data_IF_953435416017
#
_entry.id   IF_953435416017
#
_cell.length_a   1.000
_cell.length_b   1.000
_cell.length_c   1.000
_cell.angle_alpha   90.00
_cell.angle_beta   90.00
_cell.angle_gamma   90.00
#
_symmetry.space_group_name_H-M   'P 1'
#
loop_
_entity.id
_entity.type
_entity.pdbx_description
1 polymer ?
#
# COMPACT_ATOMS: atom_id res chain seq x y z
N UNK A 1 -21.81 -0.34 -1.62
CA UNK A 1 -22.48 0.05 -3.03
C UNK A 1 -21.37 -1.21 -3.88
N UNK A 2 -21.61 -1.43 -5.30
CA UNK A 2 -21.57 -2.66 -5.64
C UNK A 2 -20.06 -2.07 -6.81
N UNK A 3 -18.88 -2.65 -7.03
CA UNK A 3 -17.69 -2.40 -7.80
C UNK A 3 -18.40 -2.12 -9.45
N UNK A 4 -18.17 -1.40 -10.15
CA UNK A 4 -18.87 -1.11 -11.37
C UNK A 4 -18.19 -2.18 -12.13
N UNK A 5 -18.81 -3.16 -12.98
CA UNK A 5 -18.28 -3.70 -14.12
C UNK A 5 -16.76 -3.09 -14.94
N UNK A 6 -16.70 -2.08 -15.28
CA UNK A 6 -15.60 -1.49 -15.62
C UNK A 6 -14.34 -1.33 -14.75
N UNK A 7 -14.77 -1.33 -13.47
CA UNK A 7 -13.61 -1.65 -13.32
C UNK A 7 -12.93 -2.90 -12.48
N UNK A 8 -14.01 -3.76 -12.38
CA UNK A 8 -13.92 -5.19 -12.40
C UNK A 8 -13.13 -5.67 -13.13
N UNK A 9 -13.36 -5.24 -14.72
CA UNK A 9 -13.00 -6.30 -16.02
C UNK A 9 -11.60 -4.77 -16.35
N UNK A 10 -11.23 -3.60 -15.91
CA UNK A 10 -9.96 -3.10 -15.55
C UNK A 10 -8.95 -3.68 -14.15
N UNK A 11 -9.42 -3.91 -13.18
CA UNK A 11 -8.20 -4.82 -12.59
C UNK A 11 -8.17 -6.58 -12.72
N UNK A 12 -8.90 -7.10 -13.66
CA UNK A 12 -8.77 -8.62 -14.34
C UNK A 12 -7.48 -8.14 -15.43
N UNK A 13 -7.57 -7.06 -16.23
CA UNK A 13 -6.64 -6.91 -17.50
C UNK A 13 -5.37 -6.23 -17.06
N UNK A 14 -5.52 -5.72 -15.72
CA UNK A 14 -3.98 -5.11 -15.33
C UNK A 14 -2.55 -6.51 -15.16
N UNK A 15 -1.36 -6.44 -15.48
CA UNK A 15 -0.43 -7.06 -14.99
C UNK A 15 -0.11 -6.19 -13.75
N UNK A 16 -0.61 -7.01 -12.90
CA UNK A 16 0.11 -6.96 -11.39
C UNK A 16 1.72 -6.98 -11.22
N UNK A 17 2.25 -6.01 -10.64
CA UNK A 17 3.81 -6.35 -10.32
C UNK A 17 3.83 -6.96 -8.60
N UNK A 18 4.66 -7.86 -9.12
CA UNK A 18 4.71 -8.30 -7.54
C UNK A 18 5.63 -7.73 -6.98
N UNK A 19 5.64 -7.15 -5.12
CA UNK A 19 6.83 -6.35 -4.89
C UNK A 19 8.00 -7.47 -4.15
N UNK A 20 9.13 -7.54 -4.94
CA UNK A 20 9.83 -8.76 -4.39
C UNK A 20 10.50 -8.36 -3.11
N UNK A 21 10.70 -7.09 -2.85
CA UNK A 21 11.41 -6.85 -1.80
C UNK A 21 10.23 -7.19 -0.48
N UNK A 22 9.03 -7.15 -0.59
CA UNK A 22 8.52 -7.93 0.37
C UNK A 22 8.27 -9.14 0.56
N UNK A 23 8.35 -10.17 -0.21
CA UNK A 23 8.03 -11.36 -0.66
C UNK A 23 8.42 -12.14 0.68
N UNK A 24 8.86 -12.29 1.61
CA UNK A 24 9.01 -12.94 3.18
C UNK A 24 8.28 -12.16 3.88
N UNK A 25 7.86 -10.86 3.71
CA UNK A 25 7.58 -10.18 4.74
C UNK A 25 6.06 -9.68 4.29
N UNK A 26 5.56 -9.10 3.70
CA UNK A 26 4.83 -8.48 3.15
C UNK A 26 3.84 -8.46 1.75
N UNK A 27 3.61 -9.79 1.84
CA UNK A 27 3.84 -10.09 -0.09
C UNK A 27 2.36 -9.55 -0.43
N UNK A 28 2.50 -8.77 -1.84
CA UNK A 28 1.68 -8.07 -2.60
C UNK A 28 2.57 -7.69 -3.71
N UNK A 29 1.32 -7.01 -4.75
CA UNK A 29 1.30 -6.59 -6.01
C UNK A 29 0.90 -5.23 -6.32
N UNK A 30 1.45 -4.62 -6.96
CA UNK A 30 1.28 -3.41 -7.84
C UNK A 30 0.86 -2.78 -9.07
N UNK A 31 -0.13 -1.80 -9.29
CA UNK A 31 -0.13 -0.92 -10.23
C UNK A 31 0.65 0.63 -10.05
N UNK A 32 0.92 0.99 -11.35
CA UNK A 32 1.58 2.01 -11.34
C UNK A 32 0.75 3.01 -12.53
N UNK A 33 0.45 4.04 -11.88
CA UNK A 33 -1.00 4.93 -12.47
C UNK A 33 -0.40 5.29 -14.38
N UNK A 34 0.79 5.53 -14.48
CA UNK A 34 1.41 6.05 -15.47
C UNK A 34 1.46 4.71 -16.79
N UNK A 35 1.46 3.42 -15.81
CA UNK A 35 1.61 2.62 -17.22
C UNK A 35 0.16 1.51 -17.32
N UNK A 36 -1.10 2.28 -16.70
CA UNK A 36 -2.26 2.08 -17.29
C UNK A 36 -3.05 3.19 -17.21
N UNK A 37 -4.65 3.00 -17.71
CA UNK A 37 -5.21 3.92 -18.05
C UNK A 37 -5.55 4.28 -16.80
N UNK A 38 -5.27 5.98 -17.30
CA UNK A 38 -5.52 6.53 -16.26
C UNK A 38 -6.84 7.72 -15.73
N UNK A 39 -7.80 6.89 -16.29
CA UNK A 39 -9.20 7.38 -15.98
C UNK A 39 -9.61 6.24 -15.15
N UNK A 40 -9.31 4.98 -15.41
CA UNK A 40 -10.32 3.73 -15.29
C UNK A 40 -8.71 3.62 -13.28
N UNK A 41 -8.02 3.99 -13.22
CA UNK A 41 -7.09 3.75 -12.26
C UNK A 41 -7.57 5.25 -11.18
N UNK A 42 -7.68 6.16 -11.85
CA UNK A 42 -8.16 7.31 -11.00
C UNK A 42 -9.74 7.09 -10.44
N UNK A 43 -10.62 5.96 -11.31
CA UNK A 43 -12.33 5.73 -11.00
C UNK A 43 -11.91 4.74 -9.68
N UNK A 44 -10.70 3.61 -9.80
CA UNK A 44 -10.84 2.53 -9.05
C UNK A 44 -10.15 3.31 -7.28
N UNK A 45 -9.38 4.59 -7.03
CA UNK A 45 -8.75 4.99 -6.19
C UNK A 45 -9.86 5.62 -5.86
N UNK A 46 -10.46 6.06 -6.20
CA UNK A 46 -11.57 7.16 -5.88
C UNK A 46 -12.71 6.22 -4.87
N UNK A 47 -12.89 4.84 -5.66
CA UNK A 47 -13.77 3.84 -5.21
C UNK A 47 -13.60 3.58 -3.74
N UNK A 48 -11.99 2.78 -4.13
CA UNK A 48 -11.01 2.95 -2.40
C UNK A 48 -11.83 3.65 -1.30
N UNK A 49 -11.52 4.94 -1.49
CA UNK A 49 -11.48 5.71 -0.44
C UNK A 49 -13.12 5.75 -0.50
N UNK A 50 -13.98 5.83 -1.20
CA UNK A 50 -15.36 6.21 -0.69
C UNK A 50 -15.92 4.98 -0.10
N UNK A 51 -15.70 3.50 -0.65
CA UNK A 51 -16.41 2.48 0.02
C UNK A 51 -15.13 1.55 0.67
N UNK A 52 -13.81 1.57 0.68
CA UNK A 52 -13.15 0.96 1.82
C UNK A 52 -13.49 0.82 3.04
N UNK A 53 -12.88 0.53 4.11
CA UNK A 53 -12.84 0.27 5.10
C UNK A 53 -11.56 0.69 5.64
N UNK A 54 -11.41 1.52 6.69
CA UNK A 54 -10.43 1.92 7.68
C UNK A 54 -9.61 0.81 8.82
N UNK A 55 -8.41 0.53 8.31
CA UNK A 55 -7.64 -0.02 9.20
C UNK A 55 -6.17 -0.01 9.18
N UNK A 56 -5.60 -0.34 10.13
CA UNK A 56 -4.17 -0.24 10.21
C UNK A 56 -3.04 -1.31 9.72
N UNK A 57 -1.81 -0.62 8.88
CA UNK A 57 -0.78 -1.35 8.99
C UNK A 57 0.00 -0.44 10.24
N UNK A 58 0.41 -1.34 11.00
CA UNK A 58 0.89 -1.39 12.37
C UNK A 58 0.57 -0.12 12.83
N UNK A 59 0.89 1.22 13.12
CA UNK A 59 0.35 2.28 13.38
C UNK A 59 0.01 3.17 11.98
N UNK A 60 0.33 2.93 11.04
CA UNK A 60 -0.32 3.57 9.72
C UNK A 60 -1.57 3.36 9.25
N UNK A 61 -2.82 4.55 9.40
CA UNK A 61 -3.70 4.39 9.02
C UNK A 61 -4.16 4.26 7.52
N UNK A 62 -5.06 3.21 6.94
CA UNK A 62 -4.69 3.11 5.67
C UNK A 62 -6.69 2.62 5.42
N UNK A 63 -6.70 3.03 4.22
CA UNK A 63 -8.42 3.16 3.32
C UNK A 63 -8.00 1.65 2.78
N UNK A 64 -8.78 0.58 3.07
CA UNK A 64 -8.81 -0.93 2.60
C UNK A 64 -10.19 -1.16 1.80
N UNK A 65 -10.18 -1.50 0.42
CA UNK A 65 -11.29 -2.66 -0.12
C UNK A 65 -11.04 -3.73 -0.32
N UNK A 66 -11.96 -4.40 -0.25
CA UNK A 66 -12.07 -5.92 -0.47
C UNK A 66 -12.92 -5.93 -1.70
N UNK A 67 -12.07 -7.15 -2.61
CA UNK A 67 -12.95 -7.39 -3.97
C UNK A 67 -11.92 -8.88 -4.14
N UNK A 68 -12.91 -10.06 -4.35
CA UNK A 68 -12.21 -11.13 -5.10
C UNK A 68 -11.43 -11.99 -4.25
N UNK A 69 -11.28 -11.95 -3.66
CA UNK A 69 -10.23 -12.48 -2.33
C UNK A 69 -9.21 -11.32 -2.31
N UNK A 70 -9.41 -10.38 -2.39
CA UNK A 70 -7.94 -9.36 -2.52
C UNK A 70 -8.06 -8.08 -1.60
N UNK A 71 -7.56 -7.87 -0.89
CA UNK A 71 -7.52 -6.38 -0.08
C UNK A 71 -6.87 -5.72 -1.13
N UNK A 72 -7.45 -4.28 -1.38
CA UNK A 72 -6.73 -2.96 -2.26
C UNK A 72 -6.87 -2.22 -1.38
N UNK A 73 -5.30 -1.07 -1.73
CA UNK A 73 -5.45 0.32 -1.12
C UNK A 73 -4.61 0.89 -2.10
N UNK A 74 -4.24 2.01 -1.81
CA UNK A 74 -3.32 3.08 -2.71
C UNK A 74 -2.80 4.16 -1.71
N UNK A 75 -1.67 4.89 -2.63
CA UNK A 75 -0.96 5.49 -2.41
C UNK A 75 -0.30 6.54 -3.17
N UNK A 76 -0.35 7.54 -3.80
CA UNK A 76 -0.07 8.48 -4.75
C UNK A 76 -0.90 8.26 -6.07
N UNK A 77 0.40 7.84 -6.54
CA UNK A 77 0.60 7.00 -7.99
C UNK A 77 0.37 5.42 -8.31
N UNK A 78 0.13 4.87 -7.32
CA UNK A 78 -0.17 3.34 -6.79
C UNK A 78 -1.10 2.73 -6.33
N UNK A 79 -2.00 1.78 -6.85
CA UNK A 79 -2.77 0.75 -6.12
C UNK A 79 -2.11 -0.35 -5.93
N UNK A 80 -2.10 -0.86 -4.88
CA UNK A 80 -1.36 -2.37 -4.34
C UNK A 80 -2.53 -3.15 -3.92
N UNK A 81 -2.12 -4.24 -4.15
CA UNK A 81 -3.21 -5.56 -3.63
C UNK A 81 -2.54 -6.36 -3.04
N UNK A 82 -2.89 -7.27 -1.80
CA UNK A 82 -2.54 -8.61 -1.62
C UNK A 82 -3.62 -9.71 -1.17
N UNK A 83 -3.31 -10.59 -0.82
CA UNK A 83 -4.42 -11.65 -0.71
C UNK A 83 -4.99 -11.05 0.99
N UNK A 84 -6.37 -11.45 0.85
CA UNK A 84 -7.18 -10.59 1.86
C UNK A 84 -6.79 -11.39 3.44
N UNK A 85 -6.08 -12.53 3.16
CA UNK A 85 -5.26 -13.17 4.54
C UNK A 85 -3.91 -12.72 4.86
N UNK A 86 -3.42 -11.98 3.89
CA UNK A 86 -1.62 -11.17 4.35
C UNK A 86 -1.97 -9.95 4.61
N UNK A 87 -3.07 -9.48 4.87
CA UNK A 87 -3.35 -8.12 5.82
C UNK A 87 -2.63 -8.34 6.96
N UNK A 88 -2.07 -6.80 7.58
CA UNK A 88 -1.39 -6.82 8.76
C UNK A 88 -2.89 -7.20 9.97
N UNK A 89 -3.99 -7.06 9.74
CA UNK A 89 -5.12 -7.33 10.94
C UNK A 89 -5.06 -9.07 11.02
N UNK A 90 -5.15 -9.06 9.84
CA UNK A 90 -5.17 -10.89 9.31
C UNK A 90 -4.09 -11.80 10.49
N UNK A 91 -2.72 -11.52 9.73
CA UNK A 91 -1.67 -11.88 10.23
C UNK A 91 -1.29 -11.49 11.79
N UNK A 92 -1.61 -10.48 12.63
CA UNK A 92 -1.94 -10.04 13.97
C UNK A 92 -2.63 -10.78 14.71
N UNK A 93 -4.15 -11.34 14.47
CA UNK A 93 -5.13 -11.88 14.66
C UNK A 93 -4.46 -13.63 14.67
N UNK A 94 -3.55 -13.80 13.88
CA UNK A 94 -3.15 -15.42 13.61
C UNK A 94 -1.53 -15.81 14.24
N UNK A 95 -0.90 -14.49 14.81
CA UNK A 95 -0.18 -14.85 15.67
C UNK A 95 0.82 -15.02 14.32
N UNK A 96 1.09 -14.32 13.07
CA UNK A 96 2.09 -14.72 11.70
C UNK A 96 2.87 -13.13 11.68
N UNK A 97 2.63 -12.37 12.28
CA UNK A 97 3.54 -11.52 12.00
C UNK A 97 4.84 -11.75 12.27
N UNK A 98 5.40 -11.16 10.79
CA UNK A 98 7.18 -11.14 10.76
C UNK A 98 7.48 -10.71 12.00
N UNK A 99 8.56 -12.04 12.40
CA UNK A 99 9.87 -11.74 13.82
C UNK A 99 10.17 -10.15 12.99
N UNK A 100 10.87 -9.91 11.76
CA UNK A 100 11.52 -8.57 11.98
C UNK A 100 10.97 -8.02 11.04
N UNK A 101 10.84 -6.58 10.92
CA UNK A 101 10.63 -5.78 9.67
C UNK A 101 11.67 -5.68 9.28
N UNK A 102 11.62 -5.95 8.28
CA UNK A 102 12.32 -5.51 6.99
C UNK A 102 12.05 -4.35 6.51
N UNK A 103 12.82 -3.73 5.97
CA UNK A 103 12.87 -2.21 5.55
C UNK A 103 11.25 -1.19 5.38
N UNK A 104 11.45 0.38 5.80
CA UNK A 104 10.12 1.09 5.12
C UNK A 104 10.92 1.31 3.65
N UNK A 105 9.72 1.52 2.71
CA UNK A 105 9.64 2.03 1.54
C UNK A 105 10.14 3.55 1.39
N UNK A 106 11.07 4.15 0.34
CA UNK A 106 10.98 5.36 0.18
C UNK A 106 11.33 5.72 -1.44
N UNK A 107 10.66 6.36 -2.04
CA UNK A 107 10.08 6.77 -3.61
C UNK A 107 11.58 7.84 -3.94
N UNK A 108 12.47 7.85 -4.62
CA UNK A 108 13.03 8.72 -4.87
C UNK A 108 13.43 8.31 -6.20
N UNK A 109 13.19 9.60 -7.21
CA UNK A 109 13.28 10.08 -8.78
C UNK A 109 12.71 9.12 -9.16
N UNK A 110 11.30 8.41 -9.00
CA UNK A 110 10.82 7.23 -9.55
C UNK A 110 11.09 6.01 -9.29
N UNK A 111 12.06 5.54 -8.73
CA UNK A 111 12.34 4.33 -8.23
C UNK A 111 11.99 4.15 -6.49
N UNK A 112 11.73 2.43 -6.53
CA UNK A 112 11.43 1.92 -5.13
C UNK A 112 12.72 1.66 -4.66
N UNK A 113 12.93 2.22 -3.24
CA UNK A 113 14.17 1.74 -1.98
C UNK A 113 14.15 1.55 -1.08
N UNK A 114 14.56 1.14 -0.96
CA UNK A 114 14.76 0.43 0.59
C UNK A 114 15.21 1.08 1.68
N UNK A 115 14.85 1.24 2.85
CA UNK A 115 15.41 2.31 4.11
C UNK A 115 14.91 0.98 5.72
N UNK A 116 15.84 0.49 6.00
CA UNK A 116 15.64 -0.93 7.12
C UNK A 116 14.95 -0.35 8.10
N UNK A 117 14.04 -1.03 8.72
CA UNK A 117 13.23 -0.31 10.41
C UNK A 117 13.62 -1.03 11.14
N UNK A 118 14.82 -2.20 11.55
CA UNK A 118 15.55 -2.98 12.05
C UNK A 118 15.84 -2.56 13.79
N UNK A 119 15.38 -1.32 14.50
CA UNK A 119 15.55 -0.75 15.60
C UNK A 119 14.50 0.37 16.60
N UNK A 120 13.43 0.09 16.22
CA UNK A 120 12.48 0.73 16.14
C UNK A 120 11.90 0.34 17.69
N UNK A 121 12.45 0.65 19.14
CA UNK A 121 11.82 -0.23 20.38
C UNK A 121 11.03 1.03 20.88
N UNK A 122 9.99 0.80 21.01
CA UNK A 122 8.63 1.22 20.95
C UNK A 122 8.48 3.03 21.72
N UNK A 123 10.01 2.90 22.18
CA UNK A 123 10.11 4.74 23.26
C UNK A 123 10.69 5.81 22.49
N UNK A 124 11.60 5.70 21.57
CA UNK A 124 11.87 6.93 20.41
C UNK A 124 11.86 6.46 18.87
N UNK A 125 11.14 7.12 18.48
CA UNK A 125 11.31 7.41 17.01
C UNK A 125 10.62 9.02 16.31
N UNK A 126 11.43 10.07 16.02
CA UNK A 126 10.72 11.46 15.04
C UNK A 126 11.51 10.69 13.91
N UNK A 127 12.10 9.76 13.73
CA UNK A 127 12.38 9.00 11.85
C UNK A 127 11.34 8.58 11.21
N UNK A 128 10.62 7.14 11.75
CA UNK A 128 9.17 6.97 11.26
C UNK A 128 8.64 7.83 11.16
N UNK A 129 8.09 9.58 11.81
CA UNK A 129 7.29 10.12 11.28
C UNK A 129 8.32 10.87 9.46
N UNK A 130 9.55 10.65 9.84
CA UNK A 130 10.09 11.51 8.34
C UNK A 130 9.73 10.54 7.49
N UNK A 131 9.91 9.26 7.92
CA UNK A 131 9.60 8.38 6.35
C UNK A 131 8.48 8.48 6.07
N UNK A 132 7.58 8.24 6.84
CA UNK A 132 6.31 8.83 6.39
C UNK A 132 5.84 10.04 5.69
N UNK A 133 6.62 11.70 5.91
CA UNK A 133 6.65 12.78 4.88
C UNK A 133 7.17 12.49 3.80
N UNK A 134 8.24 11.88 3.76
CA UNK A 134 8.71 11.69 2.68
C UNK A 134 8.48 11.02 1.65
N UNK A 135 7.78 10.18 1.66
CA UNK A 135 7.02 9.17 1.12
C UNK A 135 5.63 10.08 0.12
N UNK A 136 5.25 11.22 0.46
CA UNK A 136 4.08 11.81 -0.07
C UNK A 136 4.66 13.29 -0.93
N UNK A 137 5.87 13.33 -1.02
CA UNK A 137 6.40 15.17 -2.11
C UNK A 137 6.27 15.89 -1.01
N UNK A 138 7.87 16.53 -0.32
CA UNK A 138 7.64 17.62 0.50
C UNK A 138 7.72 18.75 -1.00
N UNK A 139 7.09 19.36 -1.99
CA UNK A 139 7.39 20.18 -2.66
C UNK A 139 6.09 21.20 -2.83
N UNK A 140 6.15 21.37 -1.70
CA UNK A 140 4.87 22.62 -0.94
C UNK A 140 5.17 23.83 0.17
N UNK A 141 6.23 23.07 0.87
CA UNK A 141 7.12 24.05 2.06
C UNK A 141 7.98 24.96 1.31
N UNK A 142 8.03 25.13 0.66
CA UNK A 142 8.67 26.71 0.22
C UNK A 142 7.93 27.76 -0.27
N UNK A 143 6.72 28.41 0.23
CA UNK A 143 6.58 29.75 0.17
C UNK A 143 6.09 30.25 1.52
#
# INVERSE_FOLDING_TARGET
MVLLEKLKQFIKDQTWTFAKTYADTWPHEYIVQKNVDNELFLALADHIDKHGYEDFFYKMKQIYFEYDGNTYWHMDNIINRCDSNETYHMRKKEGRLPEKLQSAHTVIDGEMTDAPLHDISEEDDEHFRNVVRNVIGEERLKN
#
